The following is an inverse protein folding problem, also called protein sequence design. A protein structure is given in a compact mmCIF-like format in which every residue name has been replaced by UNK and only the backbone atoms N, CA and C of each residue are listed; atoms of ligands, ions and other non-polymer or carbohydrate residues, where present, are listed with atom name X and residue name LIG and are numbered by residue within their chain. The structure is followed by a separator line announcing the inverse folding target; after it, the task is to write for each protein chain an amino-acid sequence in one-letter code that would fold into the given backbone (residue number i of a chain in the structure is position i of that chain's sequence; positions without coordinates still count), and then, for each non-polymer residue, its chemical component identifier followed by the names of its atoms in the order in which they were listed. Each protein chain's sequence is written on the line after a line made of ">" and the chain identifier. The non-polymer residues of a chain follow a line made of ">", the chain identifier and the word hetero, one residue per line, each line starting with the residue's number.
data_IF_402970430493
#
_entry.id   IF_402970430493
#
_cell.length_a   1.000
_cell.length_b   1.000
_cell.length_c   1.000
_cell.angle_alpha   90.00
_cell.angle_beta   90.00
_cell.angle_gamma   90.00
#
_symmetry.space_group_name_H-M   'P 1'
#
loop_
_entity.id
_entity.type
_entity.pdbx_description
1 polymer ?
#
# COMPACT_ATOMS: atom_id res chain seq x y z
N UNK A 1 -19.62 4.23 10.34
CA UNK A 1 -19.17 5.63 9.80
C UNK A 1 -17.71 6.20 9.46
N UNK A 2 -17.24 5.94 10.58
CA UNK A 2 -15.50 6.12 10.51
C UNK A 2 -14.65 5.02 9.36
N UNK A 3 -15.03 3.64 9.48
CA UNK A 3 -14.27 3.14 8.66
C UNK A 3 -14.65 2.65 7.42
N UNK A 4 -16.24 3.63 7.15
CA UNK A 4 -16.57 3.56 5.54
C UNK A 4 -15.95 5.24 5.24
N UNK A 5 -15.60 5.91 5.86
CA UNK A 5 -14.75 7.08 5.47
C UNK A 5 -13.40 6.36 5.11
N UNK A 6 -12.83 5.51 6.16
CA UNK A 6 -11.16 5.23 5.75
C UNK A 6 -11.22 4.36 4.21
N UNK A 7 -12.19 3.78 4.24
CA UNK A 7 -12.38 2.85 3.40
C UNK A 7 -12.50 3.97 1.82
N UNK A 8 -12.85 4.59 1.85
CA UNK A 8 -12.82 5.64 0.91
C UNK A 8 -11.56 6.23 0.69
N UNK A 9 -11.01 6.60 1.45
CA UNK A 9 -9.78 7.25 1.49
C UNK A 9 -8.58 6.12 0.96
N UNK A 10 -8.62 4.92 1.51
CA UNK A 10 -7.65 3.96 0.68
C UNK A 10 -8.10 3.73 -0.73
N UNK A 11 -9.38 3.78 -1.29
CA UNK A 11 -9.78 3.85 -2.33
C UNK A 11 -9.51 4.74 -3.41
N UNK A 12 -9.99 5.93 -2.60
CA UNK A 12 -8.55 7.57 -3.58
C UNK A 12 -7.25 6.55 -3.90
N UNK A 13 -6.35 6.36 -2.59
CA UNK A 13 -5.18 6.30 -3.25
C UNK A 13 -4.91 5.17 -3.95
N UNK A 14 -5.51 4.43 -4.15
CA UNK A 14 -5.68 2.78 -4.58
C UNK A 14 -5.93 2.78 -6.12
N UNK A 15 -7.19 2.60 -6.12
CA UNK A 15 -8.52 2.52 -7.53
C UNK A 15 -8.94 3.39 -8.05
N UNK A 16 -8.50 4.76 -8.16
CA UNK A 16 -8.15 5.97 -8.78
C UNK A 16 -7.62 5.79 -10.04
N UNK A 17 -6.33 5.20 -9.45
CA UNK A 17 -5.38 4.92 -10.32
C UNK A 17 -4.97 3.31 -11.00
N UNK A 18 -6.01 2.55 -10.85
CA UNK A 18 -6.03 1.44 -10.85
C UNK A 18 -4.89 0.47 -10.18
N UNK A 19 -4.36 1.33 -8.60
CA UNK A 19 -3.21 0.73 -8.31
C UNK A 19 -1.91 0.79 -8.97
N UNK A 20 -1.79 1.69 -10.34
CA UNK A 20 -0.52 1.65 -11.13
C UNK A 20 0.38 2.77 -10.39
N UNK A 21 -0.09 3.93 -9.65
CA UNK A 21 0.66 5.10 -9.31
C UNK A 21 1.70 4.48 -8.59
N UNK A 22 3.15 4.91 -8.49
CA UNK A 22 4.28 4.19 -7.69
C UNK A 22 4.20 4.90 -6.05
N UNK A 23 3.18 5.45 -5.83
CA UNK A 23 2.65 5.60 -4.88
C UNK A 23 1.49 5.23 -4.12
N UNK A 24 0.64 4.64 -4.68
CA UNK A 24 -0.65 3.48 -4.52
C UNK A 24 0.30 2.29 -3.60
N UNK A 25 -0.79 2.23 -2.88
CA UNK A 25 -0.65 1.45 -1.53
C UNK A 25 -0.47 -0.25 -2.29
N UNK A 26 0.39 -1.33 -2.25
CA UNK A 26 0.27 -2.49 -2.94
C UNK A 26 0.40 -3.46 -1.68
N UNK A 27 1.09 -3.33 -0.57
CA UNK A 27 1.24 -3.76 0.56
C UNK A 27 0.66 -3.02 1.90
N UNK A 28 -0.19 -3.81 2.65
CA UNK A 28 -0.90 -3.15 3.97
C UNK A 28 -0.05 -4.21 4.79
N UNK A 29 0.52 -3.45 6.08
CA UNK A 29 1.02 -4.16 7.17
C UNK A 29 0.28 -4.10 8.37
N UNK A 30 -0.32 -5.05 8.63
CA UNK A 30 -0.91 -4.62 10.06
C UNK A 30 0.36 -4.76 11.30
N UNK A 31 -0.26 -3.87 12.29
CA UNK A 31 0.81 -4.18 13.46
C UNK A 31 0.36 -4.81 14.03
N UNK A 32 1.14 -5.97 15.05
CA UNK A 32 0.07 -6.77 16.38
C UNK A 32 0.30 -5.74 17.47
N UNK A 33 -0.62 -4.72 17.74
CA UNK A 33 -0.84 -4.29 18.85
C UNK A 33 -1.60 -4.62 19.97
N UNK A 34 -1.84 -5.89 19.61
CA UNK A 34 -2.64 -6.97 20.57
C UNK A 34 -4.53 -6.48 20.14
N UNK A 35 -4.30 -5.82 19.28
CA UNK A 35 -6.24 -5.65 18.85
C UNK A 35 -6.70 -6.80 18.21
N UNK A 36 -8.31 -6.82 18.00
CA UNK A 36 -9.03 -7.57 17.83
C UNK A 36 -8.66 -8.06 15.84
N UNK A 37 -8.61 -9.62 15.89
CA UNK A 37 -7.63 -10.14 14.91
C UNK A 37 -8.67 -10.38 13.57
N UNK A 38 -9.99 -10.03 14.11
CA UNK A 38 -11.33 -9.98 12.77
C UNK A 38 -11.37 -8.26 12.52
N UNK A 39 -10.28 -7.24 12.80
CA UNK A 39 -10.30 -6.25 12.31
C UNK A 39 -9.68 -6.31 10.76
N UNK A 40 -9.26 -7.11 10.07
CA UNK A 40 -8.67 -7.19 9.06
C UNK A 40 -9.47 -7.92 8.00
N UNK A 41 -10.20 -8.70 8.48
CA UNK A 41 -11.16 -9.02 7.48
C UNK A 41 -12.70 -8.16 7.18
N UNK A 42 -13.00 -7.05 8.60
CA UNK A 42 -13.88 -6.29 8.39
C UNK A 42 -13.17 -4.96 7.56
N UNK A 43 -11.97 -4.63 7.64
CA UNK A 43 -11.39 -3.85 7.10
C UNK A 43 -11.26 -3.95 5.26
N UNK A 44 -11.26 -5.11 4.58
CA UNK A 44 -11.22 -5.28 3.51
C UNK A 44 -12.77 -5.98 2.91
N UNK A 45 -13.60 -6.36 3.52
CA UNK A 45 -15.20 -5.89 3.33
C UNK A 45 -15.68 -4.56 3.06
N UNK A 46 -15.13 -4.07 3.93
CA UNK A 46 -15.10 -2.15 3.82
C UNK A 46 -14.64 -1.61 2.57
N UNK A 47 -13.66 -2.18 2.11
CA UNK A 47 -12.76 -0.95 1.13
C UNK A 47 -13.55 -2.03 -0.52
N UNK A 48 -13.30 -3.57 -0.12
CA UNK A 48 -14.87 -4.23 -1.38
C UNK A 48 -15.87 -3.53 -1.20
N UNK A 49 -16.83 -3.14 -0.37
CA UNK A 49 -17.91 -2.41 -0.64
C UNK A 49 -17.41 -1.32 -1.04
N UNK A 50 -17.04 -0.25 -0.89
CA UNK A 50 -16.55 1.13 -1.54
C UNK A 50 -16.16 1.07 -3.25
N UNK A 51 -15.29 -0.13 -3.33
CA UNK A 51 -14.70 -0.45 -4.33
C UNK A 51 -16.05 -0.75 -5.43
N UNK A 52 -17.26 -1.49 -5.19
CA UNK A 52 -18.39 -2.25 -5.32
C UNK A 52 -19.08 -0.89 -6.17
N UNK A 53 -19.13 -0.23 -5.30
CA UNK A 53 -19.85 0.95 -5.67
C UNK A 53 -19.47 2.03 -7.02
N UNK A 54 -18.36 1.77 -6.62
CA UNK A 54 -17.35 2.68 -7.39
C UNK A 54 -15.83 2.54 -8.71
N UNK A 55 -15.69 1.24 -8.57
CA UNK A 55 -14.78 0.92 -9.21
C UNK A 55 -15.24 0.36 -10.43
N UNK A 56 -15.08 0.71 -11.93
CA UNK A 56 -15.74 0.17 -12.83
C UNK A 56 -14.47 -1.02 -13.15
N UNK A 57 -15.24 -1.97 -12.92
CA UNK A 57 -14.44 -3.09 -12.50
C UNK A 57 -15.40 -4.51 -14.00
N UNK A 58 -14.20 -4.38 -15.03
CA UNK A 58 -14.76 -5.46 -16.00
C UNK A 58 -13.77 -6.57 -16.15
N UNK A 59 -14.03 -7.20 -17.35
CA UNK A 59 -13.36 -8.76 -17.74
C UNK A 59 -11.59 -8.18 -17.80
N UNK A 60 -11.40 -7.34 -17.84
CA UNK A 60 -9.99 -6.94 -18.39
C UNK A 60 -9.27 -6.91 -17.02
N UNK A 61 -9.74 -5.94 -16.30
CA UNK A 61 -9.38 -5.85 -14.55
C UNK A 61 -9.06 -7.16 -13.87
N UNK A 62 -10.15 -7.63 -14.26
CA UNK A 62 -10.25 -9.52 -13.69
C UNK A 62 -9.58 -10.42 -14.12
N UNK A 63 -8.84 -10.34 -15.46
CA UNK A 63 -8.09 -11.00 -16.03
C UNK A 63 -6.60 -10.69 -16.17
N UNK A 64 -6.07 -9.61 -16.11
CA UNK A 64 -5.20 -8.82 -15.71
C UNK A 64 -4.38 -8.91 -13.77
N UNK A 65 -5.61 -8.71 -13.12
CA UNK A 65 -5.20 -9.23 -11.54
C UNK A 65 -4.74 -10.52 -11.38
N UNK A 66 -5.41 -11.74 -11.96
CA UNK A 66 -5.05 -12.78 -11.86
C UNK A 66 -3.99 -13.26 -11.93
N UNK A 67 -3.64 -12.52 -13.49
CA UNK A 67 -2.50 -12.88 -14.50
C UNK A 67 -1.01 -12.26 -13.05
N UNK A 68 -1.78 -11.54 -12.30
CA UNK A 68 -0.40 -10.81 -11.45
C UNK A 68 -0.28 -12.22 -10.83
N UNK A 69 -1.65 -12.14 -9.78
CA UNK A 69 -1.42 -13.16 -8.92
C UNK A 69 -0.68 -14.41 -9.05
N UNK A 70 -0.89 -15.27 -10.27
CA UNK A 70 -0.13 -16.21 -10.60
C UNK A 70 1.22 -15.87 -10.87
N UNK A 71 1.72 -15.48 -11.36
CA UNK A 71 2.78 -14.89 -12.18
C UNK A 71 3.87 -14.40 -10.58
N UNK A 72 2.99 -13.86 -9.33
CA UNK A 72 3.84 -13.29 -8.21
C UNK A 72 3.53 -15.09 -7.73
N UNK A 73 2.83 -15.91 -7.50
CA UNK A 73 2.43 -17.17 -6.87
C UNK A 73 3.72 -18.37 -7.56
N UNK A 74 4.18 -18.13 -8.70
CA UNK A 74 5.20 -18.66 -9.55
C UNK A 74 6.65 -18.34 -9.30
N UNK A 75 7.20 -17.01 -9.14
CA UNK A 75 7.71 -16.53 -9.35
C UNK A 75 8.52 -15.87 -7.90
N UNK A 76 7.77 -15.49 -6.92
CA UNK A 76 8.49 -14.99 -5.61
C UNK A 76 8.38 -16.46 -4.71
N UNK A 77 9.44 -16.65 -4.75
CA UNK A 77 10.77 -17.76 -3.31
C UNK A 77 10.40 -16.69 -2.14
N UNK A 78 10.71 -15.84 -1.74
CA UNK A 78 10.54 -15.22 -0.41
C UNK A 78 10.28 -13.74 0.24
N UNK A 79 9.11 -13.90 0.34
CA UNK A 79 8.46 -14.50 1.34
C UNK A 79 7.30 -14.94 0.50
N UNK A 80 6.50 -15.94 0.26
CA UNK A 80 5.73 -16.90 -0.50
C UNK A 80 4.49 -16.24 -0.16
N UNK A 81 3.68 -16.69 -0.84
CA UNK A 81 2.02 -16.33 -0.98
C UNK A 81 1.27 -17.28 -0.01
N UNK A 82 0.88 -17.34 1.01
CA UNK A 82 -0.01 -18.06 1.95
C UNK A 82 -0.89 -18.64 1.45
N UNK A 83 -1.71 -17.55 1.35
CA UNK A 83 -3.23 -17.55 1.48
C UNK A 83 -3.27 -16.60 0.48
N UNK A 84 -4.84 -16.88 -0.17
CA UNK A 84 -5.23 -15.74 -0.93
C UNK A 84 -6.90 -15.14 -0.37
N UNK A 85 -6.93 -14.04 -0.04
CA UNK A 85 -8.75 -14.26 0.36
C UNK A 85 -9.73 -13.29 -0.99
N UNK A 86 -10.94 -13.17 -0.92
CA UNK A 86 -11.74 -13.25 -2.02
C UNK A 86 -13.01 -12.23 -1.47
N UNK A 87 -12.61 -10.56 -1.52
CA UNK A 87 -14.31 -9.92 -1.23
C UNK A 87 -14.65 -9.68 -2.54
N UNK A 88 -16.13 -9.71 -2.63
CA UNK A 88 -16.96 -9.43 -3.48
C UNK A 88 -16.59 -10.06 -4.58
N UNK A 89 -15.94 -11.33 -4.99
CA UNK A 89 -16.25 -12.15 -5.52
C UNK A 89 -14.58 -11.93 -6.83
N UNK A 90 -14.91 -11.20 -8.05
CA UNK A 90 -13.16 -11.17 -8.56
C UNK A 90 -12.74 -9.88 -7.94
N UNK A 91 -13.60 -8.95 -7.57
CA UNK A 91 -13.49 -7.43 -7.16
C UNK A 91 -11.70 -7.54 -7.12
N UNK A 92 -11.99 -7.89 -5.20
CA UNK A 92 -10.75 -7.66 -4.24
C UNK A 92 -9.87 -8.71 -3.68
N UNK A 93 -8.72 -9.32 -4.10
CA UNK A 93 -8.22 -10.24 -3.84
C UNK A 93 -6.90 -9.66 -2.68
N UNK A 94 -6.59 -10.40 -1.77
CA UNK A 94 -5.95 -10.12 -0.64
C UNK A 94 -4.98 -11.14 -0.38
N UNK A 95 -3.58 -10.85 -0.95
CA UNK A 95 -3.11 -11.99 -0.87
C UNK A 95 -1.97 -11.63 -0.12
N UNK A 96 -2.20 -13.01 1.39
CA UNK A 96 -1.00 -12.84 2.85
C UNK A 96 0.21 -13.59 2.41
N UNK A 97 1.04 -12.37 2.71
CA UNK A 97 2.56 -13.28 2.77
C UNK A 97 2.32 -14.14 3.75
N UNK A 98 3.44 -15.43 4.07
CA UNK A 98 4.13 -16.33 4.82
C UNK A 98 4.88 -15.29 5.65
N UNK A 99 5.39 -14.24 5.82
CA UNK A 99 5.85 -13.37 6.98
C UNK A 99 6.26 -12.20 5.94
N UNK A 100 7.66 -11.84 6.73
CA UNK A 100 8.52 -10.31 6.11
C UNK A 100 9.64 -10.69 6.21
N UNK A 101 10.48 -11.36 4.78
CA UNK A 101 11.58 -11.42 4.47
C UNK A 101 12.45 -10.85 4.05
N UNK A 102 13.67 -9.77 4.16
CA UNK A 102 14.55 -9.07 3.60
C UNK A 102 13.96 -7.81 3.16
N UNK A 103 14.16 -7.11 1.70
CA UNK A 103 13.57 -5.67 1.38
C UNK A 103 12.27 -5.88 0.52
N UNK A 104 11.08 -5.47 1.21
CA UNK A 104 9.94 -5.81 0.69
C UNK A 104 10.09 -6.01 -0.86
N UNK A 105 10.03 -7.14 -1.50
CA UNK A 105 9.84 -7.50 -2.96
C UNK A 105 8.90 -6.17 -3.29
N UNK A 106 9.29 -5.63 -4.78
CA UNK A 106 8.48 -4.94 -6.08
C UNK A 106 7.33 -5.89 -6.37
N UNK A 107 6.73 -5.98 -5.41
CA UNK A 107 4.87 -6.49 -5.39
C UNK A 107 4.44 -6.01 -6.53
N UNK A 108 3.63 -6.72 -6.93
CA UNK A 108 2.64 -6.29 -8.33
C UNK A 108 1.29 -6.28 -8.02
N UNK A 109 1.43 -5.77 -7.07
CA UNK A 109 -0.50 -5.61 -6.73
C UNK A 109 -1.21 -4.76 -8.18
N UNK A 110 -2.49 -4.76 -8.41
CA UNK A 110 -3.15 -3.97 -9.31
C UNK A 110 -4.86 -4.55 -9.42
N UNK A 111 -5.21 -3.72 -10.00
CA UNK A 111 -6.89 -3.90 -9.80
C UNK A 111 -7.74 -4.18 -9.21
N UNK A 112 -7.41 -3.78 -7.63
CA UNK A 112 -7.69 -5.01 -6.70
C UNK A 112 -6.93 -5.89 -6.25
N UNK A 113 -5.93 -5.73 -6.48
CA UNK A 113 -4.58 -7.09 -5.63
C UNK A 113 -4.14 -6.14 -4.91
N UNK A 114 -3.94 -6.92 -3.70
CA UNK A 114 -3.32 -6.28 -2.42
C UNK A 114 -2.45 -7.97 -1.66
N UNK A 115 -1.26 -7.00 -1.09
CA UNK A 115 -0.66 -8.04 -0.30
C UNK A 115 -1.15 -7.44 1.25
N UNK A 116 -0.55 -8.76 2.01
CA UNK A 116 -0.80 -7.72 3.12
C UNK A 116 0.03 -8.93 4.25
N UNK A 117 0.54 -8.62 5.41
CA UNK A 117 1.61 -9.19 6.11
C UNK A 117 1.31 -8.24 7.68
N UNK A 118 1.60 -9.42 8.28
CA UNK A 118 1.67 -8.75 10.01
C UNK A 118 2.92 -8.38 9.80
N UNK A 119 3.05 -7.01 11.03
CA UNK A 119 4.28 -6.36 11.56
C UNK A 119 4.56 -6.17 12.42
N UNK A 120 5.29 -6.62 13.61
CA UNK A 120 4.87 -7.16 14.83
C UNK A 120 5.33 -5.68 15.82
N UNK A 121 6.05 -4.83 14.75
CA UNK A 121 5.97 -3.41 15.63
C UNK A 121 6.60 -2.50 14.62
N UNK A 122 6.33 -1.09 14.94
CA UNK A 122 6.99 -0.01 13.89
C UNK A 122 8.19 -0.27 13.47
N UNK A 123 9.07 0.02 14.58
CA UNK A 123 10.75 -0.73 14.39
C UNK A 123 11.04 -1.78 13.55
N UNK A 124 9.79 -2.40 13.53
CA UNK A 124 10.73 -3.90 12.55
C UNK A 124 10.22 -3.39 11.08
N UNK A 125 9.68 -1.98 10.53
CA UNK A 125 9.71 -1.27 9.19
C UNK A 125 10.72 -1.27 8.43
N UNK A 126 11.87 -0.35 9.24
CA UNK A 126 13.33 0.28 8.75
C UNK A 126 13.73 -0.57 8.08
N UNK A 127 14.31 -1.99 8.12
CA UNK A 127 15.14 -3.02 7.65
C UNK A 127 14.17 -3.72 6.33
N UNK A 128 12.99 -3.58 6.73
CA UNK A 128 12.40 -4.12 5.17
C UNK A 128 11.88 -3.10 4.43
N UNK A 129 12.59 -2.08 4.67
CA UNK A 129 11.66 -0.53 3.58
C UNK A 129 12.91 -0.73 2.83
N UNK A 130 12.69 -0.91 0.72
CA UNK A 130 13.35 -0.79 -0.40
C UNK A 130 13.66 0.34 -0.56
N UNK A 131 14.85 0.77 -1.02
CA UNK A 131 15.45 2.33 -1.75
C UNK A 131 14.50 3.11 -2.41
N UNK A 132 13.40 2.03 -3.39
CA UNK A 132 12.38 2.22 -3.89
C UNK A 132 10.98 2.11 -3.39
N UNK A 133 10.87 2.43 -2.46
CA UNK A 133 9.54 2.90 -1.52
C UNK A 133 9.70 4.11 -1.55
N UNK A 134 8.94 5.00 -2.13
CA UNK A 134 8.67 6.15 -1.99
C UNK A 134 7.97 6.80 -1.02
N UNK A 135 6.58 6.64 -1.08
CA UNK A 135 5.31 6.69 -0.18
C UNK A 135 4.99 5.73 1.14
N UNK A 136 5.04 5.99 2.11
CA UNK A 136 4.02 4.97 2.85
C UNK A 136 2.82 5.84 3.39
N UNK A 137 1.29 4.90 3.32
CA UNK A 137 0.41 5.77 3.98
C UNK A 137 0.25 4.69 5.65
N UNK A 138 -0.26 5.80 6.66
CA UNK A 138 -0.84 6.07 7.67
C UNK A 138 -2.14 5.43 7.46
N UNK A 139 -2.87 4.07 8.09
CA UNK A 139 -3.81 4.14 9.19
C UNK A 139 -4.41 3.66 10.26
N UNK A 140 -4.69 4.65 10.65
CA UNK A 140 -4.42 5.09 12.89
C UNK A 140 -3.01 5.22 13.13
N UNK A 141 -1.97 5.42 12.70
CA UNK A 141 -0.68 5.59 12.83
C UNK A 141 -1.11 7.69 12.35
N UNK A 142 0.08 8.58 13.41
CA UNK A 142 0.48 9.58 12.93
C UNK A 142 1.35 9.93 12.18
N UNK A 143 1.43 10.59 10.91
CA UNK A 143 2.89 10.10 10.09
C UNK A 143 3.82 10.89 10.26
N UNK A 144 3.51 11.99 11.38
CA UNK A 144 4.88 12.80 11.57
C UNK A 144 5.47 12.04 12.71
N UNK A 145 4.91 11.51 13.50
CA UNK A 145 5.47 10.48 14.40
C UNK A 145 5.94 9.39 13.49
N UNK A 146 5.59 8.61 12.71
CA UNK A 146 5.68 7.46 11.79
C UNK A 146 7.10 7.96 11.13
N UNK A 147 7.18 9.11 10.43
CA UNK A 147 8.25 9.43 9.72
C UNK A 147 9.79 10.26 11.00
N UNK A 148 9.22 10.61 11.72
CA UNK A 148 10.54 11.00 12.60
C UNK A 148 11.27 9.16 13.47
N UNK A 149 10.40 8.12 13.12
CA UNK A 149 10.55 7.21 14.07
C UNK A 149 11.88 6.80 12.59
N UNK A 150 11.29 6.49 11.50
CA UNK A 150 11.99 5.94 9.71
C UNK A 150 13.33 6.64 10.02
N UNK A 151 13.37 8.21 9.56
CA UNK A 151 14.31 8.85 9.90
C UNK A 151 15.23 8.70 11.22
N UNK A 152 14.65 8.36 12.26
CA UNK A 152 16.09 8.19 13.54
C UNK A 152 16.53 6.45 13.16
N UNK A 153 16.17 6.20 12.51
CA UNK A 153 16.45 4.87 12.10
C UNK A 153 17.45 4.15 10.94
N UNK A 154 17.29 5.74 10.10
CA UNK A 154 18.22 5.27 8.79
C UNK A 154 17.40 4.35 7.32
N UNK A 155 15.83 4.38 7.41
CA UNK A 155 15.58 4.07 6.79
C UNK A 155 15.63 4.54 5.19
N UNK A 156 15.97 3.74 4.22
CA UNK A 156 16.95 3.98 2.85
C UNK A 156 15.75 4.31 2.12
N UNK A 157 14.40 4.32 2.33
CA UNK A 157 13.45 4.61 1.16
C UNK A 157 12.41 5.34 2.69
N UNK A 158 11.18 5.74 1.45
CA UNK A 158 9.83 6.53 2.13
C UNK A 158 10.83 8.04 2.26
N UNK A 159 10.46 8.59 1.13
CA UNK A 159 10.12 10.21 0.88
C UNK A 159 9.51 10.79 1.47
N UNK A 160 8.29 10.44 1.49
CA UNK A 160 6.88 10.70 2.36
C UNK A 160 6.50 9.82 3.16
N UNK A 161 5.63 9.99 4.05
CA UNK A 161 4.40 9.21 4.97
C UNK A 161 3.55 10.33 5.37
N UNK A 162 2.30 9.98 4.79
CA UNK A 162 0.70 10.00 4.27
C UNK A 162 -0.34 9.68 5.36
N UNK A 163 -1.37 10.37 5.90
CA UNK A 163 -2.91 9.48 6.06
C UNK A 163 -2.96 9.19 4.57
N UNK A 164 -3.98 7.74 4.93
CA UNK A 164 -5.00 7.42 4.02
C UNK A 164 -5.88 8.63 3.66
N UNK A 165 -5.49 8.55 1.97
CA UNK A 165 -6.68 9.09 1.10
C UNK A 165 -5.37 10.42 0.51
N UNK A 166 -4.06 10.83 0.85
CA UNK A 166 -3.19 11.59 0.16
C UNK A 166 -1.51 10.50 -0.65
N UNK A 167 -2.06 9.49 -0.62
CA UNK A 167 -1.13 8.71 -1.50
C UNK A 167 -0.87 9.40 -2.99
N UNK A 168 -1.65 10.17 -3.50
CA UNK A 168 -1.75 10.43 -5.22
C UNK A 168 -1.53 11.70 -4.85
N UNK A 169 -2.05 12.84 -3.76
CA UNK A 169 -1.68 14.11 -3.61
C UNK A 169 0.03 14.71 -3.90
N UNK A 170 0.09 15.58 -4.74
CA UNK A 170 1.45 15.72 -4.88
C UNK A 170 1.76 17.40 -4.32
N UNK A 171 3.27 17.53 -4.17
CA UNK A 171 3.90 18.46 -3.55
C UNK A 171 4.60 18.91 -4.33
N UNK A 172 5.24 20.48 -4.22
CA UNK A 172 6.55 21.48 -4.57
C UNK A 172 7.87 20.15 -4.63
N UNK A 173 7.40 19.72 -3.13
CA UNK A 173 8.83 18.53 -2.97
C UNK A 173 7.76 17.07 -3.37
N UNK A 174 9.11 16.26 -4.35
CA UNK A 174 8.55 14.88 -4.56
C UNK A 174 9.69 14.32 -4.59
N UNK A 175 9.58 13.15 -4.12
CA UNK A 175 10.73 11.87 -3.90
C UNK A 175 12.17 12.72 -3.82
N UNK A 176 11.93 13.37 -2.50
CA UNK A 176 12.98 13.86 -2.35
C UNK A 176 13.60 15.43 -2.43
N UNK A 177 12.90 15.96 -3.90
CA UNK A 177 13.52 16.59 -4.34
C UNK A 177 12.81 18.06 -4.81
N UNK A 178 12.63 18.97 -4.44
CA UNK A 178 11.90 20.21 -4.83
C UNK A 178 12.20 20.36 -6.20
N UNK A 179 10.90 20.30 -6.52
CA UNK A 179 10.75 20.23 -8.20
C UNK A 179 10.45 21.67 -8.69
N UNK A 180 9.93 22.55 -8.10
CA UNK A 180 10.11 23.97 -8.85
C UNK A 180 12.12 24.44 -9.11
N UNK A 181 12.88 24.24 -7.78
CA UNK A 181 13.79 24.48 -8.13
C UNK A 181 14.74 23.54 -8.87
N UNK A 182 14.63 22.61 -9.23
CA UNK A 182 14.64 21.44 -9.76
C UNK A 182 14.46 21.80 -11.88
N UNK A 183 13.76 22.40 -11.87
CA UNK A 183 12.88 22.51 -13.27
C UNK A 183 13.14 23.80 -13.29
N UNK A 184 13.01 24.65 -12.32
CA UNK A 184 13.56 26.44 -13.05
C UNK A 184 14.66 26.79 -13.76
N UNK A 185 14.64 27.41 -14.71
CA UNK A 185 15.80 28.26 -14.79
C UNK A 185 16.10 29.57 -14.43
N UNK A 186 17.53 29.79 -13.24
CA UNK A 186 17.84 30.76 -12.86
C UNK A 186 18.82 31.57 -14.08
N UNK A 187 18.21 32.62 -14.20
CA UNK A 187 18.78 33.90 -15.19
C UNK A 187 19.37 35.25 -13.99
N UNK A 188 20.60 35.36 -13.59
CA UNK A 188 21.07 36.32 -12.76
C UNK A 188 22.25 37.38 -14.44
#
# INVERSE_FOLDING_TARGET
>A
EERGALAHRFYNDTYQMDQNACSSPQLVLWLEDGGDPACRGRWWEAVAAEAAERYPFGPFQAARKLERLCLCAMTMEEPAVAAVERYQGNLLYVARLAGLSGSLLSLAGGFGLFFEAALPSLEALPPLLPPKAQTLVCGGLEPSETAALLARAGARGVDRVVPLGQALEMDTVWDGRDLIAALSRIIG
#
